data_IF_321507336598
#
_entry.id   IF_321507336598
#
_cell.length_a   1.000
_cell.length_b   1.000
_cell.length_c   1.000
_cell.angle_alpha   90.00
_cell.angle_beta   90.00
_cell.angle_gamma   90.00
#
_symmetry.space_group_name_H-M   'P 1'
#
loop_
_entity.id
_entity.type
_entity.pdbx_description
1 polymer ?
#
# COMPACT_ATOMS: atom_id res chain seq x y z
N UNK A 1 -44.53 6.48 5.44
CA UNK A 1 -43.57 7.16 5.39
C UNK A 1 -44.48 8.61 5.31
N UNK A 2 -44.25 9.58 6.46
CA UNK A 2 -45.08 10.73 6.44
C UNK A 2 -44.25 11.91 5.25
N UNK A 3 -45.46 12.78 4.78
CA UNK A 3 -44.63 13.49 4.10
C UNK A 3 -43.65 14.85 4.46
N UNK A 4 -43.62 15.22 5.80
CA UNK A 4 -42.15 15.29 6.20
C UNK A 4 -41.17 14.48 6.34
N UNK A 5 -41.39 13.44 6.55
CA UNK A 5 -39.99 12.74 6.56
C UNK A 5 -39.57 12.54 5.16
N UNK A 6 -40.28 12.14 3.67
CA UNK A 6 -39.88 12.56 2.51
C UNK A 6 -39.45 13.73 2.66
N UNK A 7 -39.67 15.21 2.91
CA UNK A 7 -39.54 16.46 2.84
C UNK A 7 -37.95 15.99 3.27
N UNK A 8 -37.72 16.36 4.60
CA UNK A 8 -36.37 15.52 5.31
C UNK A 8 -35.36 14.82 4.54
N UNK A 9 -35.38 13.49 3.97
CA UNK A 9 -35.08 13.34 3.12
C UNK A 9 -34.45 13.50 2.28
N UNK A 10 -35.13 14.23 1.39
CA UNK A 10 -34.96 14.99 0.07
C UNK A 10 -34.01 16.48 0.50
N UNK A 11 -34.43 16.73 1.40
CA UNK A 11 -33.73 18.17 1.81
C UNK A 11 -31.69 17.74 2.29
N UNK A 12 -32.15 16.20 3.09
CA UNK A 12 -30.71 15.72 3.34
C UNK A 12 -29.86 15.03 2.04
N UNK A 13 -31.14 14.31 1.47
CA UNK A 13 -29.92 14.32 0.31
C UNK A 13 -29.58 15.12 -0.99
N UNK A 14 -30.28 16.88 -0.83
CA UNK A 14 -29.71 18.04 -1.80
C UNK A 14 -28.24 18.95 -0.57
N UNK A 15 -28.59 18.52 0.62
CA UNK A 15 -27.54 19.14 1.67
C UNK A 15 -26.52 18.28 1.72
N UNK A 16 -26.47 16.83 1.34
CA UNK A 16 -25.20 16.32 1.37
C UNK A 16 -24.08 15.93 0.57
N UNK A 17 -23.06 16.20 0.99
CA UNK A 17 -21.85 16.66 0.01
C UNK A 17 -21.96 16.16 -0.81
N UNK A 18 -21.32 16.51 -1.82
CA UNK A 18 -21.05 16.22 -3.83
C UNK A 18 -20.79 14.67 -3.59
N UNK A 19 -19.28 14.41 -2.88
CA UNK A 19 -18.81 13.09 -2.52
C UNK A 19 -19.78 11.97 -1.98
N UNK A 20 -21.04 12.24 -1.39
CA UNK A 20 -22.02 11.11 -1.08
C UNK A 20 -23.04 11.45 -2.24
N UNK A 21 -23.78 12.27 -2.50
CA UNK A 21 -24.29 11.88 -3.59
C UNK A 21 -23.48 11.56 -4.90
N UNK A 22 -22.60 11.95 -5.72
CA UNK A 22 -22.06 11.42 -6.83
C UNK A 22 -21.54 9.59 -6.78
N UNK A 23 -21.67 8.86 -5.05
CA UNK A 23 -21.63 7.55 -5.23
C UNK A 23 -22.04 6.99 -6.18
N UNK A 24 -21.82 6.18 -6.75
CA UNK A 24 -22.16 4.93 -7.68
C UNK A 24 -23.23 4.18 -7.16
N UNK A 25 -24.02 4.26 -8.17
CA UNK A 25 -25.24 3.67 -7.97
C UNK A 25 -25.25 1.92 -8.49
N UNK A 26 -24.40 1.69 -9.37
CA UNK A 26 -24.32 0.29 -10.08
C UNK A 26 -22.91 -0.07 -10.08
N UNK A 27 -22.81 -0.96 -10.48
CA UNK A 27 -21.45 -1.20 -10.98
C UNK A 27 -20.60 -0.82 -12.45
N UNK A 28 -21.75 -0.28 -13.50
CA UNK A 28 -20.92 0.75 -14.13
C UNK A 28 -20.59 2.06 -14.04
N UNK A 29 -21.41 2.50 -12.75
CA UNK A 29 -20.82 3.66 -12.63
C UNK A 29 -19.79 3.72 -11.87
N UNK A 30 -18.87 2.46 -11.73
CA UNK A 30 -17.64 2.75 -10.88
C UNK A 30 -16.73 2.64 -11.74
N UNK A 31 -16.16 4.14 -11.34
CA UNK A 31 -15.20 4.43 -12.37
C UNK A 31 -13.29 3.83 -11.57
N UNK A 32 -12.95 3.42 -12.47
CA UNK A 32 -11.36 2.97 -12.40
C UNK A 32 -11.82 1.79 -11.56
N UNK A 33 -10.82 0.91 -11.05
CA UNK A 33 -10.95 -0.44 -10.66
C UNK A 33 -10.96 -1.59 -11.46
N UNK A 34 -10.84 -1.37 -12.67
CA UNK A 34 -10.61 -2.36 -14.08
C UNK A 34 -10.17 -3.55 -13.34
N UNK A 35 -9.22 -3.43 -13.25
CA UNK A 35 -8.26 -4.94 -12.57
C UNK A 35 -9.32 -5.82 -11.97
N UNK A 36 -10.07 -5.47 -10.86
CA UNK A 36 -11.13 -5.99 -9.98
C UNK A 36 -12.27 -6.17 -10.67
N UNK A 37 -13.25 -4.92 -11.13
CA UNK A 37 -14.76 -5.34 -11.40
C UNK A 37 -14.65 -4.66 -13.19
N UNK A 38 -13.49 -5.01 -14.02
CA UNK A 38 -13.77 -5.26 -15.36
C UNK A 38 -14.30 -6.01 -15.48
N UNK A 39 -14.93 -6.30 -16.73
CA UNK A 39 -16.13 -7.33 -17.83
C UNK A 39 -14.99 -8.60 -17.63
N UNK A 40 -15.63 -9.37 -17.06
CA UNK A 40 -14.68 -11.11 -16.85
C UNK A 40 -14.08 -11.19 -15.40
N UNK A 41 -13.83 -10.28 -15.19
CA UNK A 41 -13.13 -10.14 -13.59
C UNK A 41 -13.78 -11.01 -12.61
N UNK A 42 -13.38 -11.60 -11.48
CA UNK A 42 -13.71 -12.73 -10.64
C UNK A 42 -15.04 -11.94 -9.86
N UNK A 43 -14.60 -10.68 -9.32
CA UNK A 43 -15.75 -9.92 -8.42
C UNK A 43 -16.75 -9.35 -9.51
N UNK A 44 -16.47 -8.63 -10.41
CA UNK A 44 -18.05 -8.75 -11.45
C UNK A 44 -18.66 -9.99 -11.79
N UNK A 45 -17.85 -10.89 -12.15
CA UNK A 45 -18.83 -11.84 -12.18
C UNK A 45 -19.59 -12.43 -11.66
N UNK A 46 -18.80 -12.64 -9.93
CA UNK A 46 -19.41 -13.03 -8.67
C UNK A 46 -20.52 -12.00 -8.38
N UNK A 47 -20.64 -10.97 -8.67
CA UNK A 47 -21.78 -9.77 -8.55
C UNK A 47 -22.65 -10.48 -9.02
N UNK A 48 -22.56 -10.73 -10.56
CA UNK A 48 -23.46 -10.79 -11.64
C UNK A 48 -24.48 -11.87 -11.47
N UNK A 49 -23.68 -12.97 -11.01
CA UNK A 49 -23.93 -14.35 -10.79
C UNK A 49 -24.65 -14.32 -8.94
N UNK A 50 -24.65 -13.52 -8.28
CA UNK A 50 -25.36 -13.30 -7.13
C UNK A 50 -24.91 -14.78 -6.28
N UNK A 51 -23.43 -14.69 -6.34
CA UNK A 51 -22.64 -15.94 -5.96
C UNK A 51 -21.43 -15.11 -4.84
N UNK A 52 -21.91 -13.23 -4.26
CA UNK A 52 -20.48 -12.45 -3.44
C UNK A 52 -20.28 -13.61 -2.28
N UNK A 53 -19.44 -13.98 -1.64
CA UNK A 53 -18.77 -14.29 -0.38
C UNK A 53 -18.34 -13.46 0.45
N UNK A 54 -17.60 -13.50 1.27
CA UNK A 54 -16.80 -12.57 2.39
C UNK A 54 -15.66 -12.25 1.51
N UNK A 55 -15.11 -10.83 2.09
CA UNK A 55 -13.77 -10.20 1.01
C UNK A 55 -13.68 -9.34 2.10
N UNK A 56 -12.27 -8.88 1.92
CA UNK A 56 -11.61 -7.62 2.36
C UNK A 56 -11.14 -6.50 1.09
N UNK A 57 -11.23 -5.82 0.81
CA UNK A 57 -11.60 -4.79 0.41
C UNK A 57 -10.11 -4.34 0.76
N UNK A 58 -8.75 -3.97 0.32
CA UNK A 58 -7.89 -2.79 0.66
C UNK A 58 -7.09 -2.24 -0.49
N UNK A 59 -6.78 -0.71 0.25
CA UNK A 59 -6.03 0.01 -0.33
C UNK A 59 -6.38 1.57 0.20
N UNK A 60 -5.44 2.83 -1.07
CA UNK A 60 -5.79 4.02 -0.15
C UNK A 60 -6.74 4.38 0.21
N UNK A 61 -7.07 5.67 0.82
CA UNK A 61 -8.53 6.80 1.03
C UNK A 61 -8.70 6.81 -0.33
N UNK A 62 -10.02 7.14 -0.77
CA UNK A 62 -10.75 7.94 -1.45
C UNK A 62 -11.09 6.74 -2.82
N UNK A 63 -10.15 5.55 -2.73
CA UNK A 63 -10.08 4.49 -3.69
C UNK A 63 -11.63 3.82 -3.96
N UNK A 64 -12.82 3.95 -3.15
CA UNK A 64 -13.91 3.78 -3.33
C UNK A 64 -14.37 1.98 -2.63
N UNK A 65 -13.65 1.74 -1.73
CA UNK A 65 -13.96 0.38 -0.75
C UNK A 65 -15.40 0.62 -0.44
N UNK A 66 -15.94 1.54 0.27
CA UNK A 66 -17.25 1.68 0.58
C UNK A 66 -18.58 1.75 -0.42
N UNK A 67 -18.06 2.37 -1.31
CA UNK A 67 -18.85 2.56 -2.29
C UNK A 67 -19.16 1.28 -3.15
N UNK A 68 -17.84 0.34 -3.51
CA UNK A 68 -17.79 -1.08 -4.13
C UNK A 68 -18.85 -2.06 -2.99
N UNK A 69 -18.73 -1.64 -1.59
CA UNK A 69 -19.45 -2.33 -1.33
C UNK A 69 -21.15 -2.31 -1.07
N UNK A 70 -21.26 -1.00 -0.87
CA UNK A 70 -22.93 -0.50 -1.29
C UNK A 70 -23.42 -0.90 -2.27
N UNK A 71 -22.50 -0.74 -3.94
CA UNK A 71 -23.19 -1.13 -4.96
C UNK A 71 -23.49 -2.81 -5.04
N UNK A 72 -22.36 -3.35 -4.64
CA UNK A 72 -22.46 -4.91 -4.23
C UNK A 72 -23.82 -5.45 -3.61
N UNK A 73 -24.08 -4.67 -2.58
CA UNK A 73 -25.14 -5.27 -1.99
C UNK A 73 -26.41 -4.90 -2.36
N UNK A 74 -26.49 -3.57 -3.18
CA UNK A 74 -27.86 -3.40 -4.50
C UNK A 74 -28.30 -4.61 -5.18
N UNK A 75 -26.89 -4.63 -5.76
CA UNK A 75 -26.79 -5.81 -7.39
C UNK A 75 -27.04 -6.82 -6.46
N UNK A 76 -26.64 -7.62 -5.04
CA UNK A 76 -26.63 -8.91 -4.93
C UNK A 76 -28.51 -8.64 -3.77
N UNK A 77 -29.10 -7.81 -3.89
CA UNK A 77 -30.55 -7.43 -3.06
C UNK A 77 -30.37 -8.32 -1.49
N UNK A 78 -29.19 -8.23 -1.32
CA UNK A 78 -28.84 -7.92 0.60
C UNK A 78 -29.31 -7.25 1.58
N UNK A 79 -30.03 -7.35 2.46
CA UNK A 79 -29.46 -6.31 3.57
C UNK A 79 -28.11 -5.73 4.06
N UNK A 80 -27.93 -4.19 3.73
CA UNK A 80 -26.99 -3.98 4.13
C UNK A 80 -26.42 -2.79 5.80
N UNK A 81 -25.97 -3.63 6.42
CA UNK A 81 -25.67 -3.57 7.49
C UNK A 81 -24.02 -2.95 7.83
N UNK A 82 -23.54 -1.20 8.37
CA UNK A 82 -22.63 -0.83 8.54
C UNK A 82 -21.88 -0.90 9.90
N UNK A 83 -20.69 -1.17 9.93
CA UNK A 83 -20.25 -0.81 11.17
C UNK A 83 -18.89 -0.40 10.69
N UNK A 84 -18.51 1.07 11.64
CA UNK A 84 -17.45 1.36 11.53
C UNK A 84 -16.50 1.09 13.06
N UNK A 85 -15.26 0.44 12.73
CA UNK A 85 -14.37 -0.05 13.37
C UNK A 85 -14.09 0.98 14.37
N UNK A 86 -13.67 1.63 13.65
CA UNK A 86 -13.12 2.80 15.17
C UNK A 86 -14.31 3.37 15.98
N UNK A 87 -15.06 3.04 16.41
CA UNK A 87 -16.43 3.35 16.82
C UNK A 87 -17.33 2.19 17.42
N UNK A 88 -17.56 1.38 16.48
CA UNK A 88 -18.13 0.21 17.16
C UNK A 88 -17.71 -0.44 18.49
N UNK A 89 -18.50 -0.24 19.13
CA UNK A 89 -18.67 -1.26 20.28
C UNK A 89 -18.84 -2.63 20.48
N UNK A 90 -19.08 -3.18 21.63
CA UNK A 90 -19.38 -4.58 21.12
C UNK A 90 -20.94 -4.91 21.39
N UNK A 91 -21.48 -4.11 21.80
CA UNK A 91 -22.74 -4.02 22.17
C UNK A 91 -23.76 -3.52 20.66
N UNK A 92 -23.19 -2.71 20.16
CA UNK A 92 -23.07 -2.61 18.44
C UNK A 92 -23.37 -3.38 17.51
N UNK A 93 -21.96 -4.30 17.88
CA UNK A 93 -21.94 -5.73 17.07
C UNK A 93 -23.46 -6.54 17.15
N UNK A 94 -23.15 -6.70 18.23
CA UNK A 94 -24.09 -7.55 19.23
C UNK A 94 -25.86 -7.51 18.32
N UNK A 95 -25.96 -6.04 18.13
CA UNK A 95 -27.14 -5.91 17.47
C UNK A 95 -27.84 -6.02 16.42
N UNK A 96 -26.40 -5.21 15.52
CA UNK A 96 -26.24 -5.76 14.00
C UNK A 96 -26.52 -7.40 13.77
N UNK A 97 -25.75 -8.25 14.42
CA UNK A 97 -25.15 -9.65 14.31
C UNK A 97 -26.37 -10.39 14.43
N UNK A 98 -27.68 -9.80 15.43
CA UNK A 98 -29.01 -10.06 15.90
C UNK A 98 -29.84 -9.72 14.68
N UNK A 99 -29.87 -9.20 14.45
CA UNK A 99 -30.43 -7.84 12.90
C UNK A 99 -30.10 -9.34 11.71
N UNK A 100 -28.74 -9.15 11.31
CA UNK A 100 -28.57 -10.71 10.57
C UNK A 100 -29.01 -11.87 10.62
N UNK A 101 -29.03 -12.09 11.97
CA UNK A 101 -29.79 -13.72 12.10
C UNK A 101 -31.18 -13.83 11.77
N UNK A 102 -31.76 -12.65 12.38
CA UNK A 102 -33.15 -12.53 12.39
C UNK A 102 -33.53 -12.31 10.55
N UNK A 103 -32.68 -11.69 9.55
CA UNK A 103 -33.08 -11.50 8.16
C UNK A 103 -32.79 -12.87 7.62
N UNK A 104 -31.83 -13.61 8.04
CA UNK A 104 -31.40 -15.21 7.92
C UNK A 104 -32.46 -15.91 7.86
N UNK A 105 -33.29 -15.78 9.45
CA UNK A 105 -34.26 -16.70 9.40
C UNK A 105 -35.31 -16.39 8.72
N UNK A 106 -35.59 -15.59 7.96
CA UNK A 106 -36.45 -15.20 7.09
C UNK A 106 -36.39 -15.01 5.48
N UNK A 107 -34.67 -15.98 5.60
CA UNK A 107 -34.72 -15.82 4.13
C UNK A 107 -33.65 -15.02 3.14
N UNK A 108 -33.35 -13.80 4.26
CA UNK A 108 -32.90 -12.87 3.84
C UNK A 108 -31.16 -12.58 3.78
N UNK A 109 -30.51 -12.36 3.08
CA UNK A 109 -29.20 -12.61 2.97
C UNK A 109 -28.45 -10.80 3.71
N UNK A 110 -27.61 -10.89 4.57
CA UNK A 110 -27.23 -9.68 5.01
C UNK A 110 -25.85 -9.44 4.88
N UNK A 111 -25.07 -8.67 4.33
CA UNK A 111 -24.09 -7.81 3.71
C UNK A 111 -23.70 -7.00 4.97
N UNK A 112 -22.43 -7.79 5.41
CA UNK A 112 -22.15 -7.02 6.68
C UNK A 112 -20.80 -5.96 6.30
N UNK A 113 -20.89 -4.75 6.40
CA UNK A 113 -19.61 -3.85 5.41
C UNK A 113 -18.96 -3.15 7.42
N UNK A 114 -17.96 -3.93 7.19
CA UNK A 114 -17.06 -3.68 8.37
C UNK A 114 -16.08 -2.24 8.05
N UNK A 115 -16.06 -0.79 8.15
CA UNK A 115 -15.73 0.15 7.67
C UNK A 115 -13.92 0.00 8.79
N UNK A 116 -12.60 0.39 8.19
CA UNK A 116 -11.74 0.43 9.11
C UNK A 116 -11.52 -1.46 9.69
N UNK A 117 -11.52 -2.49 9.34
CA UNK A 117 -12.02 -3.35 10.43
C UNK A 117 -10.34 -3.74 10.76
N UNK A 118 -8.99 -3.11 10.60
CA UNK A 118 -7.82 -3.43 11.31
C UNK A 118 -8.02 -2.63 12.61
N UNK A 119 -8.64 -1.74 12.94
CA UNK A 119 -9.12 -1.41 14.16
C UNK A 119 -10.15 -2.03 15.24
N UNK A 120 -10.60 -3.11 14.91
CA UNK A 120 -11.16 -4.22 15.42
C UNK A 120 -9.94 -5.13 16.19
N UNK A 121 -10.04 -5.19 17.58
CA UNK A 121 -8.98 -6.01 18.10
C UNK A 121 -9.22 -7.34 17.94
N UNK A 122 -8.24 -8.43 18.12
CA UNK A 122 -8.43 -10.02 17.93
C UNK A 122 -10.07 -10.42 18.09
N UNK A 123 -10.30 -9.97 19.41
CA UNK A 123 -11.82 -10.49 19.94
C UNK A 123 -12.63 -10.22 19.07
N UNK A 124 -12.72 -9.26 18.83
CA UNK A 124 -14.08 -8.64 17.99
C UNK A 124 -14.29 -8.90 16.62
N UNK A 125 -12.88 -9.10 16.16
CA UNK A 125 -12.44 -9.82 14.75
C UNK A 125 -13.51 -11.90 15.05
N UNK A 126 -12.96 -11.88 16.01
CA UNK A 126 -13.03 -13.74 16.85
C UNK A 126 -14.77 -13.63 16.43
N UNK A 127 -15.35 -12.47 17.24
CA UNK A 127 -16.71 -12.73 17.40
C UNK A 127 -17.43 -12.99 16.31
N UNK A 128 -16.92 -12.18 15.30
CA UNK A 128 -17.59 -12.16 13.79
C UNK A 128 -17.46 -14.01 12.98
N UNK A 129 -16.12 -14.40 13.20
CA UNK A 129 -16.54 -15.45 12.80
C UNK A 129 -17.48 -16.60 12.30
N UNK A 130 -18.04 -16.97 13.15
CA UNK A 130 -19.28 -18.00 13.67
C UNK A 130 -20.03 -17.82 12.37
N UNK A 131 -20.10 -16.26 12.49
CA UNK A 131 -21.50 -15.63 11.51
C UNK A 131 -20.98 -15.63 9.76
N UNK A 132 -20.05 -15.47 9.67
CA UNK A 132 -19.09 -15.17 8.22
C UNK A 132 -18.90 -17.19 8.20
N UNK A 133 -18.65 -18.11 8.72
CA UNK A 133 -18.63 -19.58 8.87
C UNK A 133 -19.63 -20.02 8.15
N UNK A 134 -20.94 -19.94 8.90
CA UNK A 134 -22.62 -20.38 8.82
C UNK A 134 -23.45 -19.45 7.37
N UNK A 135 -22.69 -18.43 6.68
CA UNK A 135 -22.69 -17.48 5.84
C UNK A 135 -24.22 -16.38 6.83
N UNK A 136 -24.58 -16.68 8.31
CA UNK A 136 -25.06 -15.63 8.61
C UNK A 136 -25.05 -14.35 7.46
N UNK A 137 -23.52 -13.97 7.60
CA UNK A 137 -23.69 -12.72 6.78
C UNK A 137 -22.28 -12.90 6.22
N UNK A 138 -22.47 -12.43 4.71
CA UNK A 138 -21.49 -12.27 3.92
C UNK A 138 -20.59 -10.72 4.17
N UNK A 139 -19.89 -10.73 4.97
CA UNK A 139 -18.37 -9.93 5.51
C UNK A 139 -17.56 -9.28 4.30
N UNK A 140 -18.18 -7.72 4.41
CA UNK A 140 -17.17 -6.79 3.24
C UNK A 140 -16.34 -5.69 4.37
N UNK A 141 -14.94 -6.38 4.97
CA UNK A 141 -13.95 -5.58 5.23
C UNK A 141 -13.37 -4.83 5.12
N UNK A 142 -13.36 -3.36 4.97
CA UNK A 142 -12.73 -2.60 4.40
C UNK A 142 -11.17 -2.42 5.48
N UNK A 143 -10.06 -1.94 4.68
CA UNK A 143 -8.82 -1.71 5.57
C UNK A 143 -8.08 -0.53 4.14
N UNK A 144 -7.37 0.28 5.05
CA UNK A 144 -5.89 1.51 4.53
C UNK A 144 -5.06 0.56 4.00
N UNK A 145 -4.78 -0.39 5.39
CA UNK A 145 -3.98 -1.05 5.93
C UNK A 145 -3.32 -2.73 5.01
N UNK A 146 -2.46 -2.98 5.23
CA UNK A 146 -2.39 -4.30 4.65
C UNK A 146 -2.92 -5.54 5.73
N UNK A 147 -3.58 -6.18 4.81
CA UNK A 147 -5.24 -7.25 5.39
C UNK A 147 -3.95 -8.57 6.14
N UNK A 148 -3.07 -8.83 5.95
CA UNK A 148 -1.89 -9.93 6.32
C UNK A 148 -1.36 -9.40 7.58
N UNK A 149 -1.65 -8.51 7.76
CA UNK A 149 -0.99 -8.18 9.09
C UNK A 149 -1.59 -7.88 10.46
N UNK A 150 -2.76 -6.82 9.71
CA UNK A 150 -4.11 -6.67 10.66
C UNK A 150 -5.16 -7.69 10.88
N UNK A 151 -5.60 -7.93 9.94
CA UNK A 151 -6.95 -8.86 10.00
C UNK A 151 -6.47 -10.48 10.32
N UNK A 152 -7.31 -10.72 11.24
CA UNK A 152 -6.76 -12.46 11.55
C UNK A 152 -6.99 -13.29 10.66
N UNK A 153 -6.32 -13.92 11.09
CA UNK A 153 -5.93 -15.31 9.66
C UNK A 153 -6.92 -15.81 9.37
N UNK A 154 -7.99 -16.60 10.45
CA UNK A 154 -9.02 -17.42 10.25
C UNK A 154 -9.94 -16.26 9.58
N UNK A 155 -10.38 -15.26 9.69
CA UNK A 155 -11.08 -14.18 8.62
C UNK A 155 -10.60 -14.00 7.21
N UNK A 156 -9.17 -13.88 7.51
CA UNK A 156 -8.44 -14.20 5.78
C UNK A 156 -8.53 -15.19 5.24
N UNK A 157 -8.57 -16.29 6.00
CA UNK A 157 -8.87 -18.03 5.01
C UNK A 157 -9.93 -17.74 4.27
N UNK A 158 -10.99 -17.05 4.66
CA UNK A 158 -12.86 -17.42 4.75
C UNK A 158 -13.03 -16.23 3.58
N UNK A 159 -12.19 -15.21 3.47
CA UNK A 159 -12.15 -13.97 2.73
C UNK A 159 -11.79 -14.22 1.40
N UNK A 160 -12.11 -13.85 0.57
CA UNK A 160 -11.55 -13.04 -0.91
C UNK A 160 -10.98 -11.53 -0.74
N UNK A 161 -9.49 -11.31 -1.17
CA UNK A 161 -8.85 -10.47 -0.82
C UNK A 161 -8.70 -9.63 -2.08
N UNK A 162 -8.90 -8.20 -2.20
CA UNK A 162 -9.13 -7.94 -3.39
C UNK A 162 -8.05 -6.18 -3.10
N UNK A 163 -7.47 -6.03 -3.39
CA UNK A 163 -6.48 -4.70 -3.60
C UNK A 163 -7.50 -3.44 -4.34
N UNK A 164 -7.81 -2.81 -3.57
CA UNK A 164 -7.91 -1.07 -5.04
C UNK A 164 -6.68 -0.44 -4.94
N UNK A 165 -6.46 -0.05 -6.23
CA UNK A 165 -5.53 0.95 -6.65
C UNK A 165 -6.06 2.30 -6.20
N UNK A 166 -5.29 3.40 -6.08
CA UNK A 166 -5.64 5.02 -6.24
C UNK A 166 -6.01 5.10 -7.76
N UNK A 167 -6.81 5.87 -7.48
CA UNK A 167 -7.75 6.22 -9.14
C UNK A 167 -6.70 6.95 -10.32
N UNK A 168 -7.18 7.06 -11.30
CA UNK A 168 -6.03 7.49 -12.01
C UNK A 168 -6.84 8.84 -12.14
N UNK A 169 -6.00 9.90 -13.04
CA UNK A 169 -5.99 11.45 -13.05
C UNK A 169 -7.48 11.50 -14.26
N UNK A 170 -7.46 10.34 -14.86
CA UNK A 170 -8.31 9.98 -16.50
C UNK A 170 -9.65 9.68 -15.52
N UNK A 171 -9.73 9.02 -14.40
CA UNK A 171 -11.04 8.57 -14.09
C UNK A 171 -11.49 9.44 -12.85
N UNK A 172 -10.31 10.57 -12.34
CA UNK A 172 -11.00 11.65 -11.25
C UNK A 172 -11.55 12.39 -12.52
N UNK A 173 -11.20 12.66 -13.58
CA UNK A 173 -11.56 13.70 -14.28
C UNK A 173 -12.72 13.10 -15.12
N UNK A 174 -12.85 12.04 -14.93
CA UNK A 174 -14.27 11.88 -15.56
C UNK A 174 -15.74 11.45 -14.47
N UNK A 175 -15.23 11.86 -13.84
CA UNK A 175 -16.13 11.60 -12.34
C UNK A 175 -16.52 12.94 -11.99
N UNK A 176 -15.33 14.06 -12.59
CA UNK A 176 -15.51 15.05 -12.29
C UNK A 176 -16.93 15.94 -13.44
N UNK A 177 -16.64 15.43 -14.38
CA UNK A 177 -17.20 15.95 -15.80
C UNK A 177 -18.56 15.46 -15.63
N UNK A 178 -18.68 14.43 -14.91
CA UNK A 178 -19.81 13.52 -14.78
C UNK A 178 -21.35 14.43 -13.88
N UNK A 179 -20.00 14.56 -12.71
CA UNK A 179 -20.50 15.81 -11.24
C UNK A 179 -21.33 17.08 -11.89
N UNK A 180 -20.37 17.48 -13.12
CA UNK A 180 -20.66 19.01 -13.37
C UNK A 180 -22.11 18.67 -14.66
N UNK A 181 -22.32 17.44 -15.33
CA UNK A 181 -23.21 16.88 -15.60
C UNK A 181 -24.62 16.51 -15.32
N UNK A 182 -24.28 15.66 -14.12
CA UNK A 182 -25.61 15.24 -13.46
C UNK A 182 -26.52 16.38 -12.77
N UNK A 183 -27.49 16.04 -13.45
CA UNK A 183 -28.72 16.95 -13.64
C UNK A 183 -29.73 16.69 -11.95
N UNK A 184 -29.30 15.03 -11.29
CA UNK A 184 -30.01 14.99 -10.01
C UNK A 184 -29.08 15.05 -9.11
N UNK A 185 -27.75 14.52 -9.01
CA UNK A 185 -26.40 14.69 -8.22
C UNK A 185 -25.36 15.93 -8.21
N UNK A 186 -25.51 16.28 -9.45
CA UNK A 186 -24.33 16.83 -9.39
C UNK A 186 -25.26 18.50 -9.62
N UNK A 187 -24.36 19.38 -10.43
CA UNK A 187 -24.58 20.25 -10.82
C UNK A 187 -25.05 20.95 -12.53
N UNK A 188 -25.56 19.65 -13.05
CA UNK A 188 -26.24 19.90 -14.37
C UNK A 188 -27.44 20.96 -14.46
N UNK A 189 -28.02 21.15 -13.86
CA UNK A 189 -29.00 22.45 -13.50
C UNK A 189 -28.38 23.68 -13.41
N UNK A 190 -26.94 23.77 -12.93
CA UNK A 190 -26.46 25.06 -12.74
C UNK A 190 -26.10 25.64 -14.02
N UNK A 191 -26.06 27.09 -14.34
CA UNK A 191 -24.99 27.61 -15.12
C UNK A 191 -23.48 27.70 -15.11
N UNK A 192 -23.07 26.69 -15.18
CA UNK A 192 -21.62 26.54 -14.71
C UNK A 192 -20.71 25.69 -15.82
N UNK A 193 -19.63 26.24 -16.11
CA UNK A 193 -18.66 25.52 -16.60
C UNK A 193 -16.92 25.49 -16.04
N UNK A 194 -16.48 24.16 -16.22
CA UNK A 194 -15.27 23.50 -15.67
C UNK A 194 -14.21 23.71 -16.81
N UNK A 195 -13.35 24.03 -16.31
CA UNK A 195 -11.99 24.77 -17.62
C UNK A 195 -11.66 23.43 -17.94
N UNK A 196 -10.86 22.97 -19.09
CA UNK A 196 -10.37 21.54 -19.04
C UNK A 196 -8.49 21.13 -18.05
N UNK A 197 -8.03 23.03 -17.98
CA UNK A 197 -6.88 22.94 -17.38
C UNK A 197 -7.17 22.90 -15.52
N UNK A 198 -8.66 23.13 -15.79
CA UNK A 198 -8.55 23.21 -14.24
C UNK A 198 -9.23 21.49 -13.53
N UNK A 199 -9.76 21.13 -14.52
CA UNK A 199 -10.57 19.56 -14.50
C UNK A 199 -9.32 18.63 -14.44
N UNK A 200 -8.19 18.91 -15.26
CA UNK A 200 -6.67 18.53 -15.03
C UNK A 200 -6.22 18.65 -13.99
N UNK A 201 -5.91 19.68 -13.53
CA UNK A 201 -5.40 20.15 -12.63
C UNK A 201 -5.56 19.36 -10.77
N UNK A 202 -7.11 19.43 -10.46
CA UNK A 202 -7.95 19.04 -9.75
C UNK A 202 -7.54 17.25 -9.57
N UNK A 203 -8.03 16.58 -10.69
CA UNK A 203 -7.58 15.10 -11.25
C UNK A 203 -6.34 15.07 -10.58
N UNK A 204 -5.28 15.83 -11.17
CA UNK A 204 -3.37 15.43 -10.49
C UNK A 204 -3.92 15.64 -9.31
N UNK A 205 -4.07 16.92 -8.08
CA UNK A 205 -4.15 17.21 -7.27
C UNK A 205 -4.85 16.49 -6.27
N UNK A 206 -5.19 15.76 -6.77
CA UNK A 206 -6.58 14.92 -5.63
C UNK A 206 -5.84 13.38 -5.35
N UNK A 207 -4.59 13.06 -6.13
CA UNK A 207 -3.69 11.89 -6.27
C UNK A 207 -4.43 10.60 -5.91
N UNK A 208 -5.38 10.80 -6.53
CA UNK A 208 -6.03 9.28 -6.94
C UNK A 208 -7.28 9.38 -5.84
N UNK A 209 -7.95 9.79 -4.84
CA UNK A 209 -8.36 10.29 -4.11
C UNK A 209 -9.63 11.38 -4.73
N UNK A 210 -11.05 10.29 -4.86
CA UNK A 210 -12.57 10.90 -5.35
C UNK A 210 -13.01 11.73 -4.69
N UNK A 211 -13.42 11.44 -3.23
CA UNK A 211 -13.96 12.65 -2.27
C UNK A 211 -13.06 13.84 -2.34
N UNK A 212 -11.53 13.26 -1.98
CA UNK A 212 -10.89 15.31 -2.29
C UNK A 212 -11.56 15.58 -3.60
N UNK A 213 -11.18 15.26 -4.78
CA UNK A 213 -11.55 16.21 -5.82
C UNK A 213 -12.81 16.48 -5.70
N UNK A 214 -13.81 15.89 -5.29
CA UNK A 214 -15.17 16.04 -5.55
C UNK A 214 -15.49 16.88 -3.71
N UNK A 215 -14.58 17.02 -3.14
CA UNK A 215 -14.83 18.09 -2.30
C UNK A 215 -14.40 19.71 -2.53
N UNK A 216 -13.20 19.19 -3.29
CA UNK A 216 -12.70 20.69 -4.01
C UNK A 216 -13.75 21.17 -5.20
N UNK A 217 -14.23 20.25 -6.03
CA UNK A 217 -15.19 21.17 -6.96
C UNK A 217 -16.44 21.91 -6.05
N UNK A 218 -17.11 20.77 -5.21
CA UNK A 218 -18.01 21.31 -4.57
C UNK A 218 -17.57 22.65 -3.70
N UNK A 219 -16.26 22.77 -3.25
CA UNK A 219 -16.22 24.12 -3.16
C UNK A 219 -16.23 25.29 -3.58
N UNK A 220 -15.46 24.74 -4.47
CA UNK A 220 -15.24 25.80 -6.04
C UNK A 220 -16.80 25.99 -6.58
N UNK A 221 -17.23 25.48 -6.62
CA UNK A 221 -18.99 25.86 -7.20
C UNK A 221 -19.88 26.42 -6.05
N UNK A 222 -19.59 26.41 -4.82
CA UNK A 222 -20.46 27.32 -3.71
C UNK A 222 -19.79 28.10 -3.78
N UNK A 223 -18.39 28.59 -3.91
CA UNK A 223 -17.70 29.67 -3.27
C UNK A 223 -17.43 30.44 -4.89
N UNK A 224 -17.54 30.48 -5.96
CA UNK A 224 -17.35 31.20 -7.11
C UNK A 224 -18.62 32.17 -7.64
N UNK A 225 -18.73 33.28 -7.31
CA UNK A 225 -19.94 33.96 -8.47
C UNK A 225 -19.76 33.68 -9.76
N UNK A 226 -21.19 34.32 -10.26
CA UNK A 226 -21.47 33.84 -11.71
C UNK A 226 -20.48 34.86 -12.29
N UNK A 227 -20.06 35.16 -13.08
CA UNK A 227 -19.40 36.21 -14.21
C UNK A 227 -20.52 37.00 -14.56
N UNK A 228 -20.36 38.18 -15.22
CA UNK A 228 -21.17 39.52 -16.41
C UNK A 228 -22.21 38.34 -17.06
N UNK A 229 -22.20 36.68 -17.36
CA UNK A 229 -23.15 36.43 -18.42
C UNK A 229 -23.58 35.45 -17.23
N UNK A 230 -23.87 35.30 -16.27
CA UNK A 230 -24.19 34.37 -14.77
C UNK A 230 -23.86 33.41 -15.21
N UNK A 231 -23.01 33.03 -15.62
CA UNK A 231 -22.20 31.52 -15.33
C UNK A 231 -21.23 31.30 -14.32
N UNK A 232 -20.84 30.72 -13.46
CA UNK A 232 -19.91 30.29 -12.79
C UNK A 232 -18.81 28.89 -13.76
N UNK A 233 -17.63 30.28 -13.67
CA UNK A 233 -16.39 29.69 -14.46
C UNK A 233 -15.35 29.32 -13.27
N UNK A 234 -15.45 27.89 -13.42
CA UNK A 234 -14.04 27.17 -12.31
C UNK A 234 -12.90 26.93 -13.21
N UNK A 235 -11.78 28.28 -13.09
CA UNK A 235 -10.79 28.37 -13.26
C UNK A 235 -9.68 27.48 -12.72
N UNK A 236 -8.32 27.72 -13.11
CA UNK A 236 -7.45 26.97 -12.96
C UNK A 236 -7.28 27.77 -11.42
N UNK A 237 -7.36 29.05 -11.16
CA UNK A 237 -6.98 29.94 -10.28
C UNK A 237 -7.89 29.70 -8.98
N UNK A 238 -9.08 29.11 -9.36
CA UNK A 238 -9.97 28.63 -8.42
C UNK A 238 -9.61 27.08 -7.79
N UNK A 239 -9.15 26.42 -8.67
CA UNK A 239 -8.97 24.98 -8.41
C UNK A 239 -7.76 25.03 -7.92
N UNK A 240 -7.08 25.55 -7.67
CA UNK A 240 -6.16 25.91 -6.50
C UNK A 240 -6.07 26.29 -5.44
N UNK A 241 -7.36 27.36 -5.19
CA UNK A 241 -7.79 27.76 -4.09
C UNK A 241 -8.32 26.62 -3.36
N UNK A 242 -9.18 25.94 -4.15
CA UNK A 242 -10.58 25.04 -3.53
C UNK A 242 -10.04 23.77 -2.98
N UNK A 243 -8.38 23.17 -3.98
CA UNK A 243 -7.90 21.94 -3.25
C UNK A 243 -6.74 22.82 -1.69
N UNK A 244 -6.63 23.91 -2.24
CA UNK A 244 -5.49 24.51 -1.44
C UNK A 244 -4.35 23.82 -1.41
N UNK A 245 -3.82 23.64 -3.05
CA UNK A 245 -2.81 23.19 -3.79
C UNK A 245 -2.50 24.55 -4.69
N UNK A 246 -0.93 24.92 -4.64
CA UNK A 246 -1.02 25.65 -6.61
C UNK A 246 -0.25 24.36 -6.89
N UNK A 247 -0.71 25.07 -8.70
CA UNK A 247 -0.39 24.56 -9.73
C UNK A 247 1.07 24.61 -9.80
N UNK A 248 1.89 23.74 -9.76
CA UNK A 248 3.40 23.53 -9.94
C UNK A 248 3.33 23.60 -11.47
N UNK A 249 3.44 25.07 -12.05
CA UNK A 249 4.29 24.53 -13.55
C UNK A 249 5.04 23.66 -14.29
N UNK A 250 4.66 22.04 -13.63
CA UNK A 250 5.23 21.34 -14.54
C UNK A 250 5.09 21.10 -15.79
N UNK A 251 5.89 20.75 -16.65
CA UNK A 251 5.54 20.70 -18.10
C UNK A 251 4.80 19.16 -18.04
N UNK A 252 3.23 19.21 -18.75
CA UNK A 252 2.30 17.95 -17.97
C UNK A 252 3.08 16.86 -18.90
N UNK A 253 3.90 16.77 -19.49
CA UNK A 253 4.17 15.16 -20.30
C UNK A 253 4.77 14.29 -18.82
N UNK A 254 4.24 13.41 -19.17
CA UNK A 254 4.78 12.29 -17.41
C UNK A 254 6.11 11.66 -17.98
N UNK A 255 6.38 11.93 -18.64
CA UNK A 255 7.57 11.58 -19.08
C UNK A 255 9.00 12.34 -18.11
N UNK A 256 8.84 13.70 -17.92
CA UNK A 256 9.68 14.31 -17.47
C UNK A 256 9.63 14.30 -15.43
N UNK A 257 8.22 13.81 -14.74
CA UNK A 257 8.25 13.23 -13.91
C UNK A 257 9.18 11.84 -13.43
N UNK A 258 8.83 11.33 -13.84
CA UNK A 258 9.86 9.68 -14.13
C UNK A 258 11.47 9.65 -14.39
N UNK A 259 11.23 10.86 -15.47
CA UNK A 259 13.09 11.76 -15.87
C UNK A 259 13.78 11.94 -14.66
N UNK A 260 13.07 13.19 -13.08
CA UNK A 260 13.53 13.44 -12.61
C UNK A 260 13.67 12.87 -11.58
N UNK A 261 12.50 11.87 -11.32
CA UNK A 261 12.56 10.80 -10.42
C UNK A 261 14.56 9.72 -10.61
N UNK A 262 13.90 9.55 -12.15
CA UNK A 262 15.48 8.23 -12.42
C UNK A 262 16.69 9.46 -12.33
N UNK A 263 16.97 10.68 -12.65
CA UNK A 263 18.10 11.52 -12.86
C UNK A 263 17.85 11.44 -10.71
N UNK A 264 17.26 11.81 -10.22
CA UNK A 264 17.75 11.45 -9.10
C UNK A 264 18.37 10.31 -7.52
N UNK A 265 17.53 9.49 -8.59
CA UNK A 265 18.05 7.96 -8.21
C UNK A 265 19.28 7.92 -8.59
N UNK A 266 19.91 7.87 -10.23
CA UNK A 266 20.93 7.59 -10.88
C UNK A 266 21.90 9.04 -10.14
N UNK A 267 21.96 9.68 -9.74
CA UNK A 267 22.94 11.17 -8.60
C UNK A 267 23.08 10.92 -7.48
N UNK A 268 22.17 10.06 -6.57
CA UNK A 268 22.73 9.50 -5.48
C UNK A 268 23.92 8.04 -5.82
N UNK A 269 23.31 7.41 -6.73
CA UNK A 269 24.35 5.85 -7.25
C UNK A 269 24.98 5.87 -7.80
N UNK A 270 25.16 7.20 -8.54
CA UNK A 270 26.56 8.12 -9.13
C UNK A 270 27.53 8.46 -8.38
N UNK A 271 26.96 8.84 -7.08
CA UNK A 271 27.98 9.64 -6.07
C UNK A 271 28.18 10.81 -6.50
N UNK A 272 26.98 11.43 -6.81
CA UNK A 272 26.89 13.03 -7.05
C UNK A 272 26.04 14.07 -6.08
N UNK A 273 26.44 14.29 -5.35
CA UNK A 273 25.42 14.98 -4.11
C UNK A 273 25.32 15.98 -4.28
N UNK A 274 25.79 17.23 -5.35
CA UNK A 274 24.94 18.33 -6.06
C UNK A 274 23.56 18.10 -7.06
N UNK A 275 24.13 16.90 -7.80
CA UNK A 275 23.12 16.44 -8.71
C UNK A 275 21.79 16.43 -7.88
N UNK A 276 21.87 15.03 -6.78
CA UNK A 276 21.18 14.54 -5.94
C UNK A 276 20.04 16.02 -5.53
N UNK A 277 21.46 16.64 -4.55
CA UNK A 277 20.07 17.63 -3.65
C UNK A 277 19.21 18.52 -4.90
N UNK A 278 19.95 18.66 -5.60
CA UNK A 278 18.87 19.46 -6.89
C UNK A 278 17.93 19.19 -7.62
N UNK A 279 17.86 17.76 -7.72
CA UNK A 279 17.14 17.01 -8.16
C UNK A 279 15.56 17.12 -7.21
N UNK A 280 16.14 16.58 -5.57
CA UNK A 280 15.54 16.47 -4.59
C UNK A 280 14.73 17.93 -4.17
N UNK A 281 15.54 19.11 -4.39
CA UNK A 281 14.90 19.94 -4.71
C UNK A 281 14.07 20.57 -5.56
N UNK A 282 14.00 20.26 -6.77
CA UNK A 282 13.32 20.12 -7.77
C UNK A 282 12.25 19.55 -7.90
N UNK A 283 12.18 18.17 -7.09
CA UNK A 283 10.99 17.20 -6.77
C UNK A 283 10.37 17.95 -5.67
N UNK A 284 10.52 18.46 -4.71
CA UNK A 284 10.05 19.48 -3.22
C UNK A 284 9.41 20.78 -4.05
N UNK A 285 10.08 21.46 -4.69
CA UNK A 285 9.69 23.13 -5.76
C UNK A 285 8.22 22.53 -6.18
N UNK A 286 7.96 21.19 -6.64
CA UNK A 286 7.17 20.62 -7.69
C UNK A 286 5.91 19.90 -6.91
N UNK A 287 6.14 19.86 -5.46
CA UNK A 287 5.12 19.36 -4.69
C UNK A 287 4.89 18.11 -4.62
N UNK A 288 5.95 17.14 -4.98
CA UNK A 288 6.33 15.41 -4.53
C UNK A 288 5.89 15.32 -3.33
N UNK A 289 5.58 14.43 -2.75
CA UNK A 289 5.51 13.22 -1.61
C UNK A 289 6.77 13.39 -0.89
N UNK A 290 6.90 13.65 0.09
CA UNK A 290 7.89 13.91 0.85
C UNK A 290 8.49 12.59 1.40
N UNK A 291 7.01 11.76 1.90
CA UNK A 291 7.14 10.64 2.15
C UNK A 291 7.61 9.80 0.74
N UNK A 292 7.20 10.22 -0.20
CA UNK A 292 7.82 9.35 -1.29
C UNK A 292 9.58 8.99 -1.83
N UNK A 293 9.71 10.76 -1.33
CA UNK A 293 10.99 11.13 -1.93
C UNK A 293 12.01 10.25 -0.43
N UNK A 294 11.46 10.19 0.54
CA UNK A 294 12.03 9.34 1.99
C UNK A 294 12.34 8.13 1.34
N UNK A 295 10.94 7.04 1.14
CA UNK A 295 11.22 6.08 0.40
C UNK A 295 12.35 5.59 -0.42
N UNK A 296 12.52 6.89 -1.44
CA UNK A 296 13.73 6.38 -2.49
C UNK A 296 15.44 6.71 -1.75
N UNK A 297 15.19 7.30 -1.09
CA UNK A 297 16.76 7.60 -0.14
C UNK A 297 16.87 6.25 1.00
N UNK A 298 15.77 5.81 1.07
CA UNK A 298 15.99 4.55 2.17
C UNK A 298 16.02 3.06 1.03
N UNK A 299 15.29 2.95 -0.08
CA UNK A 299 15.96 2.52 -1.41
C UNK A 299 17.27 2.43 -1.72
N UNK A 300 17.58 3.85 -1.81
CA UNK A 300 19.09 3.74 -2.23
C UNK A 300 20.21 3.56 -1.53
N UNK A 301 20.08 3.76 -0.40
CA UNK A 301 20.74 3.71 0.86
C UNK A 301 20.95 1.86 0.78
N UNK A 302 20.09 1.15 1.13
CA UNK A 302 20.17 -0.37 1.31
C UNK A 302 20.49 -1.57 -0.16
N UNK A 303 20.65 -0.25 -1.17
CA UNK A 303 20.49 -1.19 -2.66
C UNK A 303 21.68 -0.58 -3.06
N UNK A 304 22.40 0.29 -3.24
CA UNK A 304 23.66 0.77 -3.73
C UNK A 304 24.57 1.26 -2.86
N UNK A 305 24.35 1.32 -1.48
CA UNK A 305 25.23 1.38 -0.69
C UNK A 305 25.60 0.70 0.15
N UNK A 306 24.32 -0.46 0.65
CA UNK A 306 24.18 -1.44 1.45
C UNK A 306 25.35 -1.46 2.52
N UNK A 307 26.29 -2.84 2.48
CA UNK A 307 27.06 -3.36 3.37
C UNK A 307 28.03 -2.17 3.40
N UNK A 308 28.98 -1.23 1.88
CA UNK A 308 29.75 -0.87 1.97
C UNK A 308 29.93 0.28 3.42
N UNK A 309 28.63 1.10 3.15
CA UNK A 309 28.48 1.61 4.36
C UNK A 309 27.22 1.67 5.45
N UNK A 310 26.77 -0.05 5.92
CA UNK A 310 25.84 0.24 6.64
C UNK A 310 25.06 1.43 7.16
N UNK A 311 25.88 2.82 8.07
CA UNK A 311 25.15 3.57 8.81
C UNK A 311 24.39 4.14 7.51
N UNK A 312 24.53 4.24 6.48
CA UNK A 312 23.58 5.22 4.84
C UNK A 312 21.83 4.42 5.20
N UNK A 313 21.60 3.44 5.60
CA UNK A 313 20.52 2.83 6.03
C UNK A 313 20.15 3.38 7.47
N UNK A 314 20.63 2.98 8.38
CA UNK A 314 20.15 3.98 9.38
C UNK A 314 20.22 5.21 9.34
N UNK A 315 20.81 6.37 9.06
CA UNK A 315 20.57 7.22 8.63
C UNK A 315 19.40 7.72 7.72
N UNK A 316 19.02 6.81 6.81
CA UNK A 316 17.96 6.95 5.85
C UNK A 316 17.01 6.60 6.98
N UNK A 317 16.52 5.97 7.48
CA UNK A 317 15.47 5.43 8.00
C UNK A 317 15.42 6.22 8.88
N UNK A 318 16.04 6.93 9.96
CA UNK A 318 16.23 7.66 10.85
C UNK A 318 15.38 8.75 10.36
N UNK A 319 16.08 9.29 9.11
CA UNK A 319 15.21 10.72 8.80
C UNK A 319 13.94 10.46 8.43
N UNK A 320 13.30 8.67 8.11
CA UNK A 320 12.16 8.65 7.54
C UNK A 320 11.08 8.81 8.76
N UNK A 321 11.61 8.32 9.75
CA UNK A 321 10.86 7.96 10.70
C UNK A 321 10.90 9.57 11.65
N UNK A 322 11.56 10.60 11.39
CA UNK A 322 11.51 11.73 11.89
C UNK A 322 10.53 12.55 11.53
N UNK A 323 10.98 12.78 9.36
CA UNK A 323 10.09 13.30 8.69
C UNK A 323 8.31 13.04 8.70
N UNK A 324 8.12 11.90 9.16
CA UNK A 324 6.34 11.86 9.16
C UNK A 324 6.20 12.31 10.87
N UNK A 325 6.93 12.57 12.01
CA UNK A 325 6.63 13.59 13.45
C UNK A 325 6.81 15.25 12.95
N UNK A 326 7.38 15.58 12.71
CA UNK A 326 7.89 16.65 11.96
C UNK A 326 7.34 17.74 10.88
N UNK A 327 7.31 16.88 10.20
CA UNK A 327 6.46 17.74 8.81
C UNK A 327 7.30 18.45 7.87
N UNK A 328 6.18 18.63 7.03
CA UNK A 328 7.12 20.07 6.07
C UNK A 328 6.48 21.65 7.15
N UNK A 329 7.60 22.62 6.67
CA UNK A 329 8.75 22.79 6.36
C UNK A 329 10.05 22.56 6.30
N UNK A 330 10.15 22.15 8.14
CA UNK A 330 11.52 21.36 8.23
C UNK A 330 11.97 20.22 8.12
N UNK A 331 11.15 19.21 7.36
CA UNK A 331 11.48 18.10 6.79
C UNK A 331 12.20 17.95 5.96
N UNK A 332 12.40 19.43 5.35
CA UNK A 332 13.72 19.11 3.94
C UNK A 332 14.64 19.19 4.31
N UNK A 333 15.35 19.49 5.50
CA UNK A 333 16.41 19.52 6.27
C UNK A 333 16.48 18.17 6.56
N UNK A 334 15.86 17.16 7.21
CA UNK A 334 16.40 15.72 7.17
C UNK A 334 16.58 15.15 5.70
N UNK A 335 15.57 15.28 5.32
CA UNK A 335 15.45 14.79 3.62
C UNK A 335 16.94 15.53 2.67
N UNK A 336 17.52 16.37 2.86
CA UNK A 336 18.67 16.92 2.21
C UNK A 336 19.86 16.34 3.13
N UNK A 337 20.12 16.06 4.31
CA UNK A 337 20.93 15.47 5.25
C UNK A 337 21.39 13.93 4.65
N UNK A 338 19.94 13.57 4.43
CA UNK A 338 19.84 11.98 4.40
C UNK A 338 20.36 11.54 3.02
N UNK A 339 19.71 12.79 2.18
CA UNK A 339 20.42 12.42 0.49
C UNK A 339 21.96 12.63 0.95
N UNK A 340 22.17 13.67 0.96
CA UNK A 340 23.52 14.11 0.98
C UNK A 340 24.80 12.92 1.10
N UNK A 341 24.10 12.74 2.56
CA UNK A 341 24.70 11.35 3.31
C UNK A 341 24.65 10.15 2.43
N UNK A 342 23.85 9.80 1.58
CA UNK A 342 23.79 8.48 0.90
C UNK A 342 24.36 8.39 -0.31
N UNK A 343 24.18 9.74 -1.34
CA UNK A 343 24.88 10.60 -2.10
C UNK A 343 26.32 10.23 -2.10
N UNK A 344 27.00 10.39 -0.91
CA UNK A 344 28.40 10.72 -0.68
C UNK A 344 28.71 9.49 0.16
N UNK A 345 27.91 8.33 0.24
CA UNK A 345 28.82 6.58 0.86
C UNK A 345 29.52 6.26 -0.54
N UNK A 346 30.32 5.38 0.10
CA UNK A 346 30.90 3.98 -0.47
C UNK A 346 29.78 3.32 -0.84
N UNK A 347 29.95 3.41 -2.70
CA UNK A 347 29.04 2.27 -3.32
C UNK A 347 29.41 0.15 -3.08
N UNK A 348 28.17 -0.58 -3.22
CA UNK A 348 28.19 -1.31 -3.05
C UNK A 348 26.62 -2.30 -3.34
N UNK A 349 25.89 -3.07 -4.49
CA UNK A 349 25.26 -3.54 -4.27
C UNK A 349 25.46 -4.78 -4.44
N UNK A 350 26.41 -5.88 -3.88
CA UNK A 350 26.42 -6.97 -3.52
C UNK A 350 25.61 -7.51 -2.75
N UNK A 351 25.02 -6.80 -1.82
CA UNK A 351 23.60 -7.62 -1.05
C UNK A 351 22.82 -7.65 -1.83
N UNK A 352 22.37 -6.34 -2.71
CA UNK A 352 20.97 -6.57 -3.89
C UNK A 352 21.55 -7.74 -4.55
N UNK A 353 22.25 -7.93 -5.06
CA UNK A 353 22.97 -9.14 -6.73
C UNK A 353 22.84 -10.78 -5.59
N UNK A 354 23.51 -10.60 -4.47
CA UNK A 354 23.64 -11.69 -3.45
C UNK A 354 21.82 -12.09 -3.21
N UNK A 355 20.79 -11.01 -2.68
CA UNK A 355 19.27 -11.87 -2.82
C UNK A 355 18.75 -11.97 -4.07
N UNK A 356 18.87 -11.68 -5.27
CA UNK A 356 17.85 -11.70 -6.72
C UNK A 356 19.03 -12.81 -6.94
N UNK A 357 20.15 -13.45 -6.82
CA UNK A 357 20.47 -14.12 -7.52
C UNK A 357 20.60 -15.81 -6.43
N UNK A 358 20.07 -15.66 -4.84
CA UNK A 358 19.41 -16.89 -4.25
C UNK A 358 18.40 -16.77 -4.18
N UNK A 359 17.23 -15.74 -5.14
CA UNK A 359 15.39 -16.17 -5.50
C UNK A 359 15.72 -16.73 -6.49
N UNK A 360 17.08 -16.57 -7.61
CA UNK A 360 16.61 -17.27 -8.96
C UNK A 360 16.68 -18.69 -8.74
N UNK A 361 18.55 -18.92 -7.67
CA UNK A 361 18.29 -20.35 -7.58
C UNK A 361 17.31 -21.10 -6.54
N UNK A 362 16.79 -20.36 -5.53
CA UNK A 362 15.75 -20.98 -4.61
C UNK A 362 14.32 -21.53 -5.47
N UNK A 363 14.21 -20.30 -6.62
CA UNK A 363 13.34 -21.14 -7.67
C UNK A 363 14.02 -22.63 -8.28
N UNK A 364 14.50 -22.64 -8.56
CA UNK A 364 14.53 -23.48 -9.30
C UNK A 364 15.72 -24.72 -8.19
N UNK A 365 15.36 -24.51 -7.19
CA UNK A 365 16.10 -25.59 -6.38
C UNK A 365 14.79 -25.76 -4.90
N UNK A 366 13.19 -25.36 -5.34
CA UNK A 366 12.72 -25.17 -4.16
C UNK A 366 12.66 -26.47 -3.39
N UNK A 367 13.07 -27.67 -4.03
CA UNK A 367 12.87 -29.26 -3.56
C UNK A 367 14.19 -30.07 -2.74
N UNK A 368 15.41 -29.11 -2.94
CA UNK A 368 16.33 -29.41 -2.52
C UNK A 368 16.27 -29.65 -1.24
N UNK A 369 16.49 -31.11 -0.60
CA UNK A 369 16.41 -30.96 0.96
C UNK A 369 17.36 -30.72 2.08
N UNK A 370 16.97 -30.19 2.77
CA UNK A 370 17.99 -29.32 4.11
C UNK A 370 18.68 -30.33 4.69
N UNK A 371 20.24 -30.38 4.99
CA UNK A 371 21.18 -31.45 5.46
C UNK A 371 20.43 -31.10 6.95
N UNK A 372 20.40 -33.07 7.10
CA UNK A 372 19.91 -33.34 8.39
C UNK A 372 20.43 -32.65 9.93
N UNK A 373 21.64 -32.39 9.82
CA UNK A 373 22.09 -31.74 10.81
C UNK A 373 22.13 -30.39 11.09
N UNK A 374 21.25 -29.70 10.05
CA UNK A 374 20.56 -27.90 10.27
C UNK A 374 19.12 -28.50 10.57
N UNK A 375 18.46 -29.37 10.38
CA UNK A 375 17.16 -29.43 10.78
C UNK A 375 16.38 -29.04 12.23
N UNK A 376 15.75 -29.04 12.65
CA UNK A 376 15.71 -28.63 13.62
C UNK A 376 15.20 -29.78 15.06
N UNK A 377 16.13 -29.63 16.14
CA UNK A 377 15.93 -30.87 16.78
C UNK A 377 15.43 -30.48 18.22
N UNK A 378 14.75 -29.39 18.34
CA UNK A 378 13.78 -28.66 19.52
C UNK A 378 12.52 -29.64 19.55
N UNK A 379 12.30 -30.81 19.27
CA UNK A 379 10.91 -31.44 19.54
C UNK A 379 11.65 -32.77 19.70
N UNK A 380 10.34 -33.54 21.07
CA UNK A 380 10.56 -35.02 21.37
C UNK A 380 10.48 -35.80 20.17
N UNK A 381 11.46 -36.96 20.03
CA UNK A 381 11.92 -37.51 18.85
C UNK A 381 12.15 -37.28 17.26
N UNK A 382 13.04 -36.17 17.70
CA UNK A 382 13.83 -36.02 16.46
C UNK A 382 14.82 -36.97 16.23
N UNK A 383 15.43 -37.15 17.56
CA UNK A 383 16.72 -38.45 17.27
C UNK A 383 15.85 -39.45 16.49
N UNK A 384 14.83 -39.91 16.45
CA UNK A 384 14.67 -40.97 15.78
C UNK A 384 14.84 -40.76 14.08
N UNK A 385 14.63 -39.43 13.83
CA UNK A 385 14.62 -38.97 12.64
C UNK A 385 15.83 -38.43 11.89
N UNK A 386 16.73 -38.66 12.72
CA UNK A 386 18.17 -38.31 12.42
C UNK A 386 18.37 -37.27 12.54
N UNK A 387 17.44 -35.98 12.67
CA UNK A 387 17.30 -34.23 13.00
C UNK A 387 18.48 -33.81 14.12
N UNK A 388 19.53 -32.89 13.39
CA UNK A 388 20.03 -32.36 14.47
C UNK A 388 21.46 -32.76 14.46
N UNK A 389 21.45 -34.29 14.53
CA UNK A 389 23.16 -35.01 14.08
C UNK A 389 24.12 -34.39 13.46
N UNK A 390 25.03 -34.54 14.37
CA UNK A 390 26.27 -33.96 13.74
C UNK A 390 26.13 -32.34 13.17
N UNK A 391 25.68 -31.78 13.47
CA UNK A 391 25.69 -30.19 13.91
C UNK A 391 27.15 -29.88 14.90
N UNK A 392 28.04 -28.79 14.34
CA UNK A 392 29.11 -28.58 14.87
C UNK A 392 28.73 -27.54 15.49
N UNK A 393 28.06 -26.76 16.81
CA UNK A 393 27.85 -25.65 17.29
C UNK A 393 29.25 -24.37 17.08
N UNK A 394 29.38 -23.92 16.50
CA UNK A 394 30.29 -22.69 16.14
C UNK A 394 31.14 -21.85 17.48
N UNK A 395 30.11 -21.43 18.65
CA UNK A 395 30.77 -20.96 19.53
C UNK A 395 31.60 -22.31 20.40
N UNK A 396 31.58 -23.41 20.16
CA UNK A 396 32.67 -24.04 20.83
C UNK A 396 33.72 -24.33 20.07
N UNK A 397 34.54 -23.77 19.31
CA UNK A 397 35.66 -24.23 18.42
C UNK A 397 36.25 -22.49 18.54
N UNK A 398 37.37 -22.27 18.21
CA UNK A 398 38.43 -21.63 18.19
C UNK A 398 37.96 -19.86 17.00
N UNK A 399 37.65 -18.79 17.72
CA UNK A 399 37.15 -17.63 16.99
C UNK A 399 35.63 -17.92 16.47
N UNK A 400 34.93 -18.17 16.78
CA UNK A 400 33.46 -19.08 16.95
C UNK A 400 33.18 -19.33 15.62
N UNK A 401 34.16 -20.09 14.74
CA UNK A 401 34.52 -20.35 13.41
C UNK A 401 34.48 -21.96 13.31
N UNK A 402 33.21 -22.61 12.25
CA UNK A 402 34.16 -24.09 12.24
C UNK A 402 33.48 -24.44 10.74
N UNK A 403 34.38 -24.74 10.05
CA UNK A 403 34.33 -25.39 8.77
C UNK A 403 33.27 -26.37 8.35
N UNK A 404 31.67 -26.21 8.17
CA UNK A 404 30.65 -26.85 7.73
C UNK A 404 29.71 -26.56 6.76
N UNK A 405 29.45 -27.34 6.07
CA UNK A 405 28.60 -26.99 4.98
C UNK A 405 27.21 -26.46 5.46
N UNK A 406 26.94 -25.18 5.12
CA UNK A 406 25.12 -24.36 5.32
C UNK A 406 24.35 -24.60 4.07
N UNK A 407 24.54 -24.63 3.14
CA UNK A 407 23.51 -24.85 1.72
C UNK A 407 23.33 -26.88 1.58
N UNK A 408 22.08 -26.95 1.01
CA UNK A 408 21.73 -28.47 0.57
C UNK A 408 23.22 -28.98 -0.53
N UNK A 409 23.60 -30.18 -0.40
CA UNK A 409 24.41 -30.68 -0.47
C UNK A 409 24.85 -30.61 -2.29
N UNK A 410 23.66 -30.43 -3.22
CA UNK A 410 23.45 -30.28 -4.38
C UNK A 410 23.84 -28.65 -4.82
N UNK A 411 23.89 -27.53 -3.71
CA UNK A 411 24.04 -26.27 -4.00
C UNK A 411 25.49 -26.48 -3.32
N UNK A 412 26.06 -27.11 -2.78
CA UNK A 412 27.39 -26.85 -2.14
C UNK A 412 28.52 -26.52 -2.94
N UNK A 413 29.32 -25.11 -2.51
CA UNK A 413 30.39 -24.41 -3.52
C UNK A 413 29.72 -22.64 -4.13
N UNK A 414 28.22 -23.29 -3.83
CA UNK A 414 27.41 -21.72 -4.47
C UNK A 414 27.99 -20.57 -4.00
N UNK A 415 28.61 -19.48 -4.20
CA UNK A 415 28.68 -18.48 -3.53
C UNK A 415 27.90 -16.99 -4.26
N UNK A 416 27.02 -16.77 -3.38
CA UNK A 416 25.63 -15.98 -3.12
C UNK A 416 26.29 -14.61 -3.14
N UNK A 417 26.73 -14.31 -2.14
CA UNK A 417 27.21 -12.94 -1.45
C UNK A 417 28.99 -12.46 -2.06
N UNK A 418 29.43 -11.85 -2.72
CA UNK A 418 30.49 -11.58 -3.17
C UNK A 418 31.01 -9.71 -2.64
N UNK A 419 31.45 -9.34 -1.47
CA UNK A 419 31.47 -8.42 -0.94
C UNK A 419 32.79 -7.72 -1.77
N UNK A 420 32.16 -6.47 -2.06
CA UNK A 420 32.95 -5.50 -2.79
C UNK A 420 34.58 -5.21 -2.39
N UNK A 421 35.21 -4.33 -2.20
CA UNK A 421 36.60 -3.73 -1.74
C UNK A 421 36.06 -2.50 -1.50
N UNK A 422 34.74 -1.74 -1.46
CA UNK A 422 34.35 -0.80 -1.42
C UNK A 422 34.21 -0.63 0.10
N UNK A 423 34.22 1.12 0.73
CA UNK A 423 34.07 1.21 2.24
C UNK A 423 34.70 -0.28 3.18
N UNK A 424 33.30 -0.49 4.06
CA UNK A 424 33.35 -1.49 5.09
C UNK A 424 33.65 -2.92 4.38
N UNK A 425 33.08 -2.98 3.54
CA UNK A 425 32.74 -4.76 2.42
C UNK A 425 34.57 -4.87 2.15
N UNK A 426 35.15 -4.53 2.11
CA UNK A 426 36.74 -4.49 2.02
C UNK A 426 36.74 -5.36 3.58
N UNK A 427 37.09 -5.07 4.37
CA UNK A 427 36.64 -5.83 5.79
C UNK A 427 36.07 -7.05 5.53
N UNK A 428 34.99 -7.04 5.42
CA UNK A 428 34.12 -8.03 5.71
C UNK A 428 34.44 -9.39 4.42
N UNK A 429 35.36 -8.74 3.53
CA UNK A 429 35.81 -9.70 2.15
C UNK A 429 37.09 -10.39 2.93
N UNK A 430 37.83 -9.46 3.86
CA UNK A 430 39.14 -9.74 4.25
C UNK A 430 38.84 -10.99 5.44
N UNK A 431 38.03 -10.38 6.06
CA UNK A 431 37.86 -11.60 7.50
C UNK A 431 36.52 -12.75 7.13
N UNK A 432 35.81 -13.12 6.07
CA UNK A 432 35.70 -13.93 5.26
C UNK A 432 36.48 -14.61 4.54
N UNK A 433 37.62 -14.14 3.86
CA UNK A 433 38.58 -14.69 3.02
C UNK A 433 39.66 -15.70 4.35
N UNK A 434 39.83 -15.43 5.38
CA UNK A 434 40.48 -15.79 6.65
C UNK A 434 39.70 -16.78 7.36
N UNK A 435 38.53 -16.63 7.27
CA UNK A 435 37.47 -17.79 8.18
C UNK A 435 37.95 -19.05 6.75
N UNK A 436 37.68 -18.66 6.02
CA UNK A 436 37.93 -19.93 4.69
C UNK A 436 39.38 -20.71 5.05
N UNK A 437 40.37 -19.82 4.99
CA UNK A 437 41.62 -20.44 4.89
C UNK A 437 41.82 -20.89 6.32
N UNK A 438 41.18 -20.51 7.36
CA UNK A 438 41.79 -21.27 8.54
C UNK A 438 40.38 -22.82 8.91
N UNK A 439 39.38 -22.76 7.88
CA UNK A 439 38.77 -23.84 7.76
C UNK A 439 38.97 -25.13 7.10
N UNK A 440 40.25 -24.86 6.41
CA UNK A 440 40.66 -25.79 5.25
C UNK A 440 42.01 -26.02 5.92
N UNK A 441 43.02 -25.48 6.72
CA UNK A 441 43.99 -26.05 7.59
C UNK A 441 43.57 -26.60 8.47
N UNK A 442 42.68 -26.53 9.07
CA UNK A 442 41.79 -27.33 10.53
C UNK A 442 41.17 -28.49 10.24
N UNK A 443 41.14 -28.95 8.35
CA UNK A 443 40.44 -30.09 7.85
C UNK A 443 42.25 -31.34 7.87
N UNK A 444 42.84 -30.70 7.43
CA UNK A 444 44.08 -31.55 7.11
C UNK A 444 44.75 -32.17 8.63
N UNK A 445 44.69 -31.54 9.46
CA UNK A 445 44.70 -31.62 10.66
C UNK A 445 44.00 -33.13 11.87
N UNK A 446 42.96 -33.10 11.00
CA UNK A 446 42.03 -34.54 11.76
C UNK A 446 42.14 -35.57 10.45
N UNK A 447 42.94 -35.74 9.71
CA UNK A 447 43.20 -37.29 9.04
C UNK A 447 44.61 -37.92 9.17
N UNK A 448 45.05 -37.33 10.06
CA UNK A 448 46.35 -38.00 10.63
C UNK A 448 46.33 -38.83 12.13
#
# INVERSE_FOLDING_TARGET
MDLFDYMRENALRQEAPLAVRMRPRSLEEIVGQTHILGEGKLLYRAVRADAVGSMILYGPPGSGKTTIAEVISRETKSEFCRLNATTAGKKEMEEVIQEACENFGRGKRTTLFVDEIHRFHKGQQDFLLPYVEDGTVALIGATTENPFFEVNAALLSRSRIFELKPLAAADIAALLRRAMADKERGYGNWRAELTEEACAFLSDAAGGDARTALNALELAMKTTPPDADGVIRLTLSVAEESIQKRAVRYDKDGDNHYDTISAFIKSMRGSDPDAAIYYLARMLYAGEDPRFLARRIVICAAEDVGNADPMALVVAESMAAALDRIGMPEGKLLLSQACLYVASAPKSNAATTAIFSALELAERTATAPIPPYLQDAHYRGHEQLGRGKGYLYPHDFPGNYVAQDYLPESLRGSALYRPSDNGKEAEIKARLKRLKTAGEEGHDGRKT
#
